data_IF_237463072546
#
_entry.id   IF_237463072546
#
_cell.length_a   1.000
_cell.length_b   1.000
_cell.length_c   1.000
_cell.angle_alpha   90.00
_cell.angle_beta   90.00
_cell.angle_gamma   90.00
#
_symmetry.space_group_name_H-M   'P 1'
#
loop_
_entity.id
_entity.type
_entity.pdbx_description
1 polymer ?
#
# COMPACT_ATOMS: atom_id res chain seq x y z
N UNK A 1 12.07 12.93 -5.98
CA UNK A 1 10.73 12.09 -6.93
C UNK A 1 9.30 11.65 -5.74
N UNK A 2 8.48 11.40 -6.41
CA UNK A 2 7.38 10.97 -6.04
C UNK A 2 6.44 9.23 -7.18
N UNK A 3 6.74 8.46 -5.93
CA UNK A 3 6.12 7.26 -6.72
C UNK A 3 5.07 6.48 -6.32
N UNK A 4 4.05 6.63 -7.39
CA UNK A 4 2.65 6.01 -6.54
C UNK A 4 2.71 4.32 -6.77
N UNK A 5 2.45 3.67 -6.44
CA UNK A 5 2.24 2.01 -6.49
C UNK A 5 0.69 1.71 -5.97
N UNK A 6 0.38 1.60 -6.80
CA UNK A 6 -0.94 0.78 -7.32
C UNK A 6 -1.35 -0.95 -7.20
N UNK A 7 -1.73 -1.44 -5.97
CA UNK A 7 -1.55 -2.55 -5.98
C UNK A 7 -3.49 -3.47 -6.13
N UNK A 8 -3.78 -4.21 -6.85
CA UNK A 8 -4.92 -4.99 -6.85
C UNK A 8 -4.90 -6.08 -6.42
N UNK A 9 -3.64 -6.87 -6.07
CA UNK A 9 -4.13 -8.43 -6.47
C UNK A 9 -4.59 -8.41 -4.01
N UNK A 10 -4.89 -9.66 -3.62
CA UNK A 10 -4.93 -10.09 -2.73
C UNK A 10 -3.65 -10.49 -1.54
N UNK A 11 -3.45 -9.84 -0.57
CA UNK A 11 -2.19 -10.14 0.09
C UNK A 11 -1.38 -11.10 0.25
N UNK A 12 -2.21 -12.30 -0.07
CA UNK A 12 -1.25 -13.68 -0.05
C UNK A 12 -1.87 -14.73 -0.87
N UNK A 13 -1.68 -15.78 -1.53
CA UNK A 13 -1.34 -15.83 -3.04
C UNK A 13 -0.97 -16.35 -4.33
N UNK A 14 0.10 -14.98 -4.37
CA UNK A 14 0.70 -14.45 -5.20
C UNK A 14 2.34 -13.84 -4.35
N UNK A 15 3.11 -13.42 -4.93
CA UNK A 15 4.67 -12.37 -4.73
C UNK A 15 4.36 -11.00 -4.93
N UNK A 16 3.15 -10.74 -6.21
CA UNK A 16 3.27 -9.10 -6.61
C UNK A 16 3.06 -8.36 -5.12
N UNK A 17 1.99 -8.34 -4.36
CA UNK A 17 2.02 -7.28 -3.55
C UNK A 17 3.26 -7.35 -2.46
N UNK A 18 4.13 -8.78 -1.84
CA UNK A 18 4.92 -9.00 -1.92
C UNK A 18 6.75 -7.80 -1.97
N UNK A 19 6.49 -8.11 -3.39
CA UNK A 19 7.77 -7.46 -4.37
C UNK A 19 7.32 -6.13 -4.24
N UNK A 20 5.93 -5.76 -4.39
CA UNK A 20 5.55 -4.28 -4.48
C UNK A 20 6.31 -3.56 -3.14
N UNK A 21 5.76 -3.94 -2.21
CA UNK A 21 6.11 -3.45 -1.09
C UNK A 21 7.79 -3.52 -0.84
N UNK A 22 8.23 -4.64 -0.89
CA UNK A 22 9.60 -4.87 -0.35
C UNK A 22 10.66 -3.76 -1.40
N UNK A 23 10.13 -3.37 -2.87
CA UNK A 23 10.67 -2.59 -3.35
C UNK A 23 10.44 -0.93 -3.41
N UNK A 24 9.57 -0.86 -2.32
CA UNK A 24 8.96 0.63 -1.92
C UNK A 24 10.00 0.63 -0.35
N UNK A 25 9.99 -0.27 -0.10
CA UNK A 25 11.24 -0.15 1.24
C UNK A 25 12.37 0.13 0.98
N UNK A 26 12.59 -0.12 -0.05
CA UNK A 26 14.05 -0.24 -0.44
C UNK A 26 14.48 0.69 -1.17
N UNK A 27 13.11 1.50 -1.93
CA UNK A 27 13.46 3.00 -2.52
C UNK A 27 13.51 4.26 -1.46
N UNK A 28 12.96 3.70 -0.19
CA UNK A 28 12.71 4.94 0.93
C UNK A 28 14.42 4.84 1.78
N UNK A 29 14.78 3.20 1.52
CA UNK A 29 16.27 3.14 2.32
C UNK A 29 17.36 3.50 1.34
N UNK A 30 17.27 3.95 0.12
CA UNK A 30 17.94 4.57 -0.27
C UNK A 30 18.60 5.82 -0.99
N UNK A 31 17.07 6.28 -1.25
CA UNK A 31 16.76 7.94 -0.67
C UNK A 31 16.00 8.41 -0.10
N UNK A 32 16.06 9.40 0.78
CA UNK A 32 15.44 9.73 1.82
C UNK A 32 13.99 10.81 1.16
N UNK A 33 14.79 11.47 -0.04
CA UNK A 33 13.96 12.13 -0.91
C UNK A 33 13.06 11.45 -1.76
N UNK A 34 12.32 10.53 -1.79
CA UNK A 34 11.98 9.74 -2.45
C UNK A 34 10.89 9.74 -1.90
N UNK A 35 9.33 10.40 -2.19
CA UNK A 35 8.26 9.82 -1.35
C UNK A 35 7.17 9.14 -2.33
N UNK A 36 7.00 8.04 -1.00
CA UNK A 36 6.29 6.75 -1.11
C UNK A 36 4.44 7.07 -1.44
N UNK A 37 3.60 6.59 -1.57
CA UNK A 37 2.61 6.39 -1.99
C UNK A 37 1.91 5.13 -2.46
N UNK A 38 1.65 4.61 -1.45
CA UNK A 38 0.67 3.18 -1.97
C UNK A 38 -0.69 3.13 -1.66
N UNK A 39 -1.44 2.81 -3.07
CA UNK A 39 -2.89 3.12 -2.78
C UNK A 39 -3.68 1.54 -3.08
N UNK A 40 -4.28 0.91 -2.55
CA UNK A 40 -4.79 -0.56 -2.51
C UNK A 40 -6.27 -0.51 -3.02
N UNK A 41 -6.33 -1.20 -3.75
CA UNK A 41 -7.42 -1.47 -4.25
C UNK A 41 -8.04 -2.77 -4.44
N UNK A 42 -9.04 -2.69 -5.09
CA UNK A 42 -9.51 -4.58 -5.26
C UNK A 42 -9.14 -4.96 -3.87
N UNK A 43 -9.09 -6.39 -4.22
CA UNK A 43 -8.43 -7.63 -3.27
C UNK A 43 -7.13 -6.78 -2.11
N UNK A 44 -6.75 -6.24 -2.55
CA UNK A 44 -5.08 -5.35 -2.34
C UNK A 44 -5.64 -5.04 -0.72
N UNK A 45 -6.65 -4.06 -0.74
CA UNK A 45 -7.62 -3.71 0.74
C UNK A 45 -7.31 -4.39 1.90
N UNK A 46 -7.42 -5.59 1.49
CA UNK A 46 -6.96 -6.63 2.41
C UNK A 46 -5.49 -6.78 2.94
N UNK A 47 -4.63 -6.14 2.35
CA UNK A 47 -3.26 -5.83 3.08
C UNK A 47 -3.54 -4.96 4.05
N UNK A 48 -4.43 -4.67 4.79
CA UNK A 48 -4.16 -3.82 5.47
C UNK A 48 -4.86 -3.98 6.53
N UNK A 49 -5.58 -5.55 6.43
CA UNK A 49 -6.40 -5.73 7.18
C UNK A 49 -5.91 -6.43 8.72
N UNK A 50 -6.36 -6.35 9.79
CA UNK A 50 -5.43 -6.26 11.03
C UNK A 50 -5.52 -7.83 11.36
N UNK A 51 -4.85 -8.61 12.41
CA UNK A 51 -4.42 -9.55 12.76
C UNK A 51 -3.77 -10.83 11.49
N UNK A 52 -3.38 -10.35 10.84
CA UNK A 52 -2.40 -11.21 10.12
C UNK A 52 -1.44 -11.72 11.01
N UNK A 53 -1.02 -12.89 10.59
CA UNK A 53 -0.04 -13.92 11.19
C UNK A 53 1.13 -14.40 10.45
N UNK A 54 1.23 -14.26 9.33
CA UNK A 54 2.37 -14.55 8.90
C UNK A 54 3.83 -14.10 9.53
N UNK A 55 4.63 -14.95 9.33
CA UNK A 55 6.31 -14.35 9.99
C UNK A 55 6.55 -13.31 9.45
N UNK A 56 8.12 -12.51 10.64
CA UNK A 56 8.45 -11.67 10.29
C UNK A 56 8.81 -11.73 8.77
N UNK A 57 9.10 -10.79 8.09
CA UNK A 57 9.69 -10.51 6.40
C UNK A 57 8.40 -11.21 5.43
N UNK A 58 7.55 -11.73 5.79
CA UNK A 58 6.27 -12.08 4.53
C UNK A 58 4.78 -11.22 5.38
N UNK A 59 4.95 -11.12 6.43
CA UNK A 59 3.78 -10.33 6.76
C UNK A 59 3.52 -8.67 6.27
N UNK A 60 2.35 -8.84 5.28
CA UNK A 60 2.23 -7.41 4.47
C UNK A 60 2.11 -6.57 5.07
N UNK A 61 1.17 -6.68 6.35
CA UNK A 61 0.66 -5.34 6.73
C UNK A 61 2.02 -4.78 7.71
N UNK A 62 2.54 -5.82 8.10
CA UNK A 62 4.03 -5.07 8.88
C UNK A 62 4.93 -4.46 7.99
N UNK A 63 4.71 -4.62 6.64
CA UNK A 63 5.38 -4.28 5.17
C UNK A 63 4.89 -2.59 5.13
N UNK A 64 3.55 -2.43 5.10
CA UNK A 64 2.70 -1.25 4.76
C UNK A 64 3.04 -0.16 6.33
N UNK A 65 3.07 -0.75 7.49
CA UNK A 65 3.49 -0.11 8.92
C UNK A 65 4.79 0.50 8.62
N UNK A 66 5.86 -0.62 7.67
CA UNK A 66 7.14 0.03 7.79
C UNK A 66 7.37 1.19 6.73
N UNK A 67 6.27 1.53 5.71
CA UNK A 67 6.45 2.19 4.96
C UNK A 67 6.18 3.51 5.54
N UNK A 68 5.00 3.56 6.76
CA UNK A 68 4.17 4.55 6.72
C UNK A 68 5.64 5.10 7.89
N UNK A 69 6.21 4.77 8.77
CA UNK A 69 6.95 4.76 9.78
C UNK A 69 8.24 5.34 8.58
N UNK A 70 8.71 5.09 7.41
CA UNK A 70 9.60 5.96 6.96
C UNK A 70 8.97 7.04 5.90
N UNK A 71 7.65 7.81 6.34
CA UNK A 71 7.46 8.83 5.93
C UNK A 71 6.31 8.80 4.56
N UNK A 72 6.01 7.20 4.84
CA UNK A 72 5.31 6.96 3.29
C UNK A 72 3.60 7.31 3.46
N UNK A 73 2.68 7.35 2.65
CA UNK A 73 1.17 7.21 2.88
C UNK A 73 0.71 5.76 2.17
N UNK A 74 0.01 5.78 2.72
CA UNK A 74 -1.06 4.26 2.46
C UNK A 74 -2.19 4.54 2.38
N UNK A 75 -3.00 4.23 1.23
CA UNK A 75 -4.48 4.76 1.39
C UNK A 75 -5.67 3.50 0.64
N UNK A 76 -6.46 3.36 1.24
CA UNK A 76 -7.19 2.17 0.78
C UNK A 76 -8.56 2.71 0.44
N UNK A 77 -8.84 2.15 -1.09
CA UNK A 77 -10.38 2.26 -1.64
C UNK A 77 -11.49 2.33 -1.02
N UNK A 78 -11.99 2.95 -0.53
CA UNK A 78 -13.78 2.77 0.40
C UNK A 78 -14.18 1.93 0.09
N UNK A 79 -14.74 2.06 -0.89
CA UNK A 79 -15.85 1.23 -1.65
C UNK A 79 -14.94 -0.60 -1.56
N UNK A 80 -14.15 -0.51 -2.27
CA UNK A 80 -13.29 -1.85 -1.92
C UNK A 80 -13.53 -2.24 -0.64
N UNK A 81 -13.11 -1.52 0.42
CA UNK A 81 -12.98 -2.07 1.46
C UNK A 81 -14.28 -2.33 2.19
N UNK A 82 -15.68 -1.33 1.84
CA UNK A 82 -16.78 -1.89 2.70
C UNK A 82 -17.11 -3.06 2.11
N UNK A 83 -16.95 -2.83 0.25
CA UNK A 83 -17.60 -3.88 0.11
C UNK A 83 -16.77 -5.75 0.26
N UNK A 84 -15.55 -5.54 1.13
CA UNK A 84 -15.21 -6.69 1.69
C UNK A 84 -15.32 -7.05 3.28
N UNK A 85 -15.94 -6.02 3.46
CA UNK A 85 -15.90 -5.70 5.31
C UNK A 85 -14.75 -5.27 5.91
N UNK A 86 -13.86 -4.86 5.90
CA UNK A 86 -12.72 -3.93 6.10
C UNK A 86 -12.94 -2.95 6.47
N UNK A 87 -13.40 -2.63 8.01
CA UNK A 87 -14.09 -1.54 8.40
C UNK A 87 -12.85 -0.77 9.71
N UNK A 88 -11.66 -1.87 9.50
CA UNK A 88 -10.56 -0.67 10.56
C UNK A 88 -9.39 -1.22 10.67
N UNK A 89 -8.84 -0.72 9.30
CA UNK A 89 -7.45 -0.60 9.07
C UNK A 89 -6.44 -0.84 9.70
N UNK A 90 -5.21 -1.04 9.53
CA UNK A 90 -4.02 -1.22 10.23
C UNK A 90 -3.97 0.28 10.82
N UNK A 91 -3.29 0.62 11.95
CA UNK A 91 -2.48 1.82 11.94
C UNK A 91 -2.11 2.58 11.03
N UNK A 92 -1.89 3.92 10.68
CA UNK A 92 -1.27 4.54 9.06
C UNK A 92 -1.68 4.38 7.64
N UNK A 93 -2.73 3.52 7.62
CA UNK A 93 -3.65 2.92 6.52
C UNK A 93 -4.92 4.42 6.33
N UNK A 94 -4.95 4.81 5.63
CA UNK A 94 -6.56 5.67 5.55
C UNK A 94 -7.00 5.03 4.60
N UNK A 95 -8.40 5.17 4.82
CA UNK A 95 -9.34 5.28 3.78
C UNK A 95 -9.37 6.33 2.80
N UNK A 96 -9.62 6.15 1.62
CA UNK A 96 -9.22 7.05 0.10
C UNK A 96 -10.21 6.89 -0.81
N UNK A 97 -10.20 7.46 -1.88
CA UNK A 97 -11.53 7.84 -2.63
C UNK A 97 -10.51 8.00 -4.14
N UNK A 98 -11.60 7.37 -5.03
CA UNK A 98 -10.73 7.51 -6.80
C UNK A 98 -10.53 8.98 -7.14
N UNK A 99 -10.52 9.70 -6.26
CA UNK A 99 -9.98 10.96 -6.37
C UNK A 99 -8.70 10.98 -5.83
N UNK A 100 -8.38 10.34 -4.88
CA UNK A 100 -6.60 10.74 -4.50
C UNK A 100 -5.44 9.71 -5.27
N UNK A 101 -6.83 8.56 -6.09
CA UNK A 101 -5.77 8.16 -6.68
C UNK A 101 -5.50 8.61 -7.94
N UNK A 102 -6.31 9.74 -9.19
CA UNK A 102 -6.43 9.86 -10.02
C UNK A 102 -5.39 11.29 -9.90
N UNK A 103 -5.38 12.11 -8.77
CA UNK A 103 -4.51 13.14 -8.36
C UNK A 103 -3.00 12.79 -8.63
N UNK A 104 -2.98 11.14 -7.47
CA UNK A 104 -1.81 10.88 -7.84
C UNK A 104 -1.04 10.53 -9.01
N UNK A 105 -1.97 9.92 -9.92
CA UNK A 105 -1.56 9.29 -11.09
C UNK A 105 -1.09 10.67 -11.84
N UNK A 106 -1.93 11.79 -11.52
CA UNK A 106 -1.35 12.84 -12.43
C UNK A 106 -0.34 13.85 -12.12
N UNK A 107 -0.34 13.68 -10.85
CA UNK A 107 1.01 14.40 -9.94
C UNK A 107 2.22 13.84 -9.51
N UNK A 108 2.34 12.09 -9.53
CA UNK A 108 3.21 11.80 -9.23
C UNK A 108 4.50 11.42 -10.65
N UNK A 109 5.46 11.28 -10.23
CA UNK A 109 6.56 10.94 -10.85
C UNK A 109 6.84 9.84 -12.13
N UNK A 110 6.46 8.64 -10.89
CA UNK A 110 5.95 7.00 -11.46
C UNK A 110 5.01 6.92 -10.77
N UNK A 111 3.99 5.54 -12.05
CA UNK A 111 3.68 5.16 -11.28
C UNK A 111 3.87 3.22 -11.75
N UNK A 112 3.72 3.02 -10.49
CA UNK A 112 4.12 1.19 -10.93
C UNK A 112 2.84 0.77 -10.09
N UNK A 113 2.39 -0.26 -11.39
CA UNK A 113 1.27 -1.29 -11.02
C UNK A 113 1.05 -2.39 -10.83
N UNK A 114 1.32 -3.44 -9.82
CA UNK A 114 1.15 -4.26 -9.35
C UNK A 114 -0.57 -5.27 -9.42
#
# INVERSE_FOLDING_TARGET
MKILFLLNDAPYGSDKNYNALRTAIQLQKQDKSISIFVYLMSDAVMCAAKGQTVKQGYNISAMLEEIVNAGGTIKICTSCAETRGLLEPIKGAELGTLIDLTKAIVEYDRVLIF
#
